data_IF_109521185509
#
_entry.id   IF_109521185509
#
_cell.length_a   1.000
_cell.length_b   1.000
_cell.length_c   1.000
_cell.angle_alpha   90.00
_cell.angle_beta   90.00
_cell.angle_gamma   90.00
#
_symmetry.space_group_name_H-M   'P 1'
#
loop_
_entity.id
_entity.type
_entity.pdbx_description
1 polymer ?
#
# COMPACT_ATOMS: atom_id res chain seq x y z
N UNK A 1 34.17 22.39 -3.89
CA UNK A 1 33.45 21.41 -4.71
C UNK A 1 33.04 19.65 -4.30
N UNK A 2 34.27 19.15 -3.85
CA UNK A 2 34.30 17.66 -3.44
C UNK A 2 33.32 17.34 -2.55
N UNK A 3 32.89 18.26 -1.60
CA UNK A 3 32.14 17.78 -0.78
C UNK A 3 30.25 17.98 -1.18
N UNK A 4 29.99 18.31 -2.37
CA UNK A 4 29.22 18.12 -2.98
C UNK A 4 28.61 17.12 -3.28
N UNK A 5 29.71 16.68 -3.91
CA UNK A 5 29.26 15.33 -5.09
C UNK A 5 29.28 14.12 -4.08
N UNK A 6 29.40 13.66 -3.04
CA UNK A 6 29.65 12.87 -2.26
C UNK A 6 27.96 12.74 -1.79
N UNK A 7 27.57 13.79 -1.35
CA UNK A 7 25.58 13.79 -1.03
C UNK A 7 24.96 13.35 -1.32
N UNK A 8 25.05 14.08 -2.98
CA UNK A 8 24.30 13.45 -4.52
C UNK A 8 24.28 11.75 -4.54
N UNK A 9 25.24 10.96 -4.32
CA UNK A 9 25.60 9.80 -4.45
C UNK A 9 24.67 9.10 -3.16
N UNK A 10 25.07 9.08 -2.05
CA UNK A 10 24.34 8.85 -1.03
C UNK A 10 22.85 9.21 -0.46
N UNK A 11 22.20 10.36 -1.60
CA UNK A 11 20.57 10.14 -1.63
C UNK A 11 19.75 9.52 -2.53
N UNK A 12 20.78 8.84 -3.59
CA UNK A 12 20.45 8.60 -4.53
C UNK A 12 20.25 7.28 -4.27
N UNK A 13 21.17 6.30 -3.59
CA UNK A 13 21.29 5.01 -3.24
C UNK A 13 20.44 4.72 -2.00
N UNK A 14 19.25 5.51 -1.43
CA UNK A 14 18.43 5.47 -0.56
C UNK A 14 17.15 4.96 -1.15
N UNK A 15 17.07 6.12 -2.08
CA UNK A 15 15.56 6.30 -2.43
C UNK A 15 15.10 4.87 -3.27
N UNK A 16 16.28 3.86 -4.11
CA UNK A 16 16.62 2.78 -4.77
C UNK A 16 16.05 1.42 -3.37
N UNK A 17 16.66 2.13 -2.22
CA UNK A 17 15.85 1.01 -0.91
C UNK A 17 14.36 0.74 -0.59
N UNK A 18 14.31 2.29 -0.88
CA UNK A 18 12.88 2.66 -0.31
C UNK A 18 11.42 1.68 -1.75
N UNK A 19 12.12 1.95 -2.48
CA UNK A 19 11.17 1.55 -4.03
C UNK A 19 10.99 -0.14 -3.96
N UNK A 20 12.17 -0.61 -3.34
CA UNK A 20 12.30 -1.90 -3.18
C UNK A 20 11.56 -2.47 -2.24
N UNK A 21 11.57 -1.85 -1.11
CA UNK A 21 10.52 -2.20 0.09
C UNK A 21 9.09 -1.96 -0.20
N UNK A 22 8.80 -0.99 -0.97
CA UNK A 22 7.66 -0.78 -1.06
C UNK A 22 6.82 -1.65 -2.15
N UNK A 23 7.77 -2.43 -3.26
CA UNK A 23 7.51 -3.24 -4.15
C UNK A 23 7.18 -4.82 -3.30
N UNK A 24 8.36 -5.08 -2.27
CA UNK A 24 7.72 -5.95 -1.93
C UNK A 24 6.42 -5.95 -0.53
N UNK A 25 6.29 -4.97 0.07
CA UNK A 25 4.91 -4.40 0.38
C UNK A 25 3.88 -4.70 -0.18
N UNK A 26 4.03 -4.39 -1.45
CA UNK A 26 2.97 -4.40 -2.45
C UNK A 26 2.74 -5.52 -2.76
N UNK A 27 3.61 -6.54 -3.22
CA UNK A 27 3.66 -7.56 -3.42
C UNK A 27 2.66 -8.70 -2.50
N UNK A 28 3.46 -8.27 -1.11
CA UNK A 28 2.37 -8.87 0.04
C UNK A 28 0.79 -8.91 0.12
N UNK A 29 0.65 -7.66 0.00
CA UNK A 29 -0.72 -6.83 0.01
C UNK A 29 -1.12 -7.28 -1.08
N UNK A 30 -0.75 -7.52 -2.50
CA UNK A 30 -1.23 -8.22 -3.77
C UNK A 30 -1.50 -9.68 -3.31
N UNK A 31 -0.95 -10.84 -2.68
CA UNK A 31 -1.01 -12.28 -2.28
C UNK A 31 -2.57 -12.27 -1.56
N UNK A 32 -2.25 -10.81 -0.41
CA UNK A 32 -3.33 -11.12 0.13
C UNK A 32 -4.90 -10.48 -0.40
N UNK A 33 -4.89 -9.56 -1.15
CA UNK A 33 -5.80 -9.40 -2.20
C UNK A 33 -6.58 -10.59 -2.47
N UNK A 34 -5.57 -11.34 -3.52
CA UNK A 34 -5.89 -12.45 -4.33
C UNK A 34 -6.80 -14.02 -3.58
N UNK A 35 -5.99 -13.93 -2.23
CA UNK A 35 -6.22 -15.03 -1.22
C UNK A 35 -8.25 -14.03 -0.68
N UNK A 36 -8.63 -12.84 -0.62
CA UNK A 36 -9.24 -12.39 -0.25
C UNK A 36 -10.36 -12.65 -1.33
N UNK A 37 -10.21 -12.38 -2.93
CA UNK A 37 -10.98 -12.61 -3.96
C UNK A 37 -11.47 -13.70 -3.84
N UNK A 38 -10.12 -14.77 -3.76
CA UNK A 38 -10.92 -15.96 -3.93
C UNK A 38 -12.31 -16.56 -2.71
N UNK A 39 -11.88 -15.66 -1.47
CA UNK A 39 -12.81 -16.45 -0.70
C UNK A 39 -14.40 -15.96 -0.64
N UNK A 40 -14.50 -14.34 -1.41
CA UNK A 40 -15.76 -13.59 -1.73
C UNK A 40 -16.52 -14.15 -2.81
N UNK A 41 -15.57 -15.19 -3.80
CA UNK A 41 -15.92 -15.42 -4.92
C UNK A 41 -16.80 -14.22 -6.09
N UNK A 42 -15.62 -13.33 -5.89
CA UNK A 42 -16.07 -11.89 -6.91
C UNK A 42 -16.23 -12.53 -8.49
N UNK A 43 -16.80 -12.38 -9.15
CA UNK A 43 -17.04 -12.38 -10.87
C UNK A 43 -16.03 -11.17 -11.41
N UNK A 44 -15.71 -10.13 -10.81
CA UNK A 44 -14.65 -9.63 -11.75
C UNK A 44 -13.60 -9.76 -11.10
N UNK A 45 -12.32 -9.42 -11.91
CA UNK A 45 -10.63 -9.35 -11.84
C UNK A 45 -10.29 -8.60 -11.47
N UNK A 46 -9.65 -8.44 -9.72
CA UNK A 46 -9.32 -7.72 -8.97
C UNK A 46 -7.74 -7.07 -9.62
N UNK A 47 -7.21 -8.36 -10.09
CA UNK A 47 -5.72 -8.68 -10.32
C UNK A 47 -5.88 -7.47 -11.41
N UNK A 48 -6.51 -6.78 -12.73
CA UNK A 48 -6.04 -5.63 -13.07
C UNK A 48 -6.08 -4.45 -12.35
N UNK A 49 -6.25 -4.07 -11.37
CA UNK A 49 -6.41 -2.93 -10.32
C UNK A 49 -5.22 -2.73 -9.65
N UNK A 50 -4.46 -4.26 -8.85
CA UNK A 50 -3.56 -4.81 -8.71
C UNK A 50 -2.07 -3.88 -9.79
N UNK A 51 -1.90 -4.53 -10.82
CA UNK A 51 -0.94 -4.20 -11.76
C UNK A 51 -1.44 -3.05 -12.06
N UNK A 52 -2.23 -2.16 -12.07
CA UNK A 52 -2.36 -0.65 -12.49
C UNK A 52 -2.15 0.00 -11.39
N UNK A 53 -1.91 -0.73 -10.32
CA UNK A 53 -2.26 0.45 -8.58
C UNK A 53 -1.40 1.57 -8.69
N UNK A 54 0.24 0.77 -9.04
CA UNK A 54 0.93 2.16 -9.15
C UNK A 54 1.58 3.01 -10.81
N UNK A 55 0.29 2.86 -11.29
CA UNK A 55 0.47 3.43 -12.48
C UNK A 55 -0.18 4.93 -12.05
N UNK A 56 0.70 6.32 -12.42
CA UNK A 56 0.26 7.43 -12.04
C UNK A 56 -1.01 8.20 -12.97
N UNK A 57 -1.17 7.51 -14.13
CA UNK A 57 -2.42 8.23 -14.97
C UNK A 57 -3.61 6.95 -14.34
N UNK A 58 -3.63 5.98 -13.67
CA UNK A 58 -4.48 4.98 -13.63
C UNK A 58 -5.69 5.62 -12.45
N UNK A 59 -6.65 5.84 -12.30
CA UNK A 59 -7.65 5.70 -11.30
C UNK A 59 -8.42 4.75 -10.92
N UNK A 60 -8.47 4.46 -9.60
CA UNK A 60 -8.80 2.97 -9.04
C UNK A 60 -10.29 3.05 -8.81
N UNK A 61 -11.30 2.72 -9.45
CA UNK A 61 -12.72 2.94 -9.31
C UNK A 61 -13.60 1.77 -9.15
N UNK A 62 -12.36 0.29 -8.48
CA UNK A 62 -12.88 -0.78 -8.72
C UNK A 62 -13.67 -0.59 -7.74
N UNK A 63 -15.05 -1.45 -6.81
CA UNK A 63 -16.05 -1.64 -5.66
C UNK A 63 -15.36 -3.05 -4.88
N UNK A 64 -14.95 -3.45 -6.05
CA UNK A 64 -14.34 -5.27 -5.84
C UNK A 64 -13.23 -4.84 -4.99
N UNK A 65 -12.36 -4.13 -5.43
CA UNK A 65 -11.14 -3.65 -4.83
C UNK A 65 -10.98 -2.92 -3.84
N UNK A 66 -11.74 -2.35 -3.41
CA UNK A 66 -12.09 -1.62 -1.68
C UNK A 66 -12.67 -2.84 -1.34
N UNK A 67 -13.52 -4.19 -1.28
CA UNK A 67 -14.08 -4.94 -0.39
C UNK A 67 -13.19 -5.88 -0.47
N UNK A 68 -12.19 -6.20 -1.33
CA UNK A 68 -10.84 -7.03 -1.23
C UNK A 68 -10.20 -6.47 0.17
N UNK A 69 -10.24 -5.56 0.04
CA UNK A 69 -9.17 -4.34 0.98
C UNK A 69 -9.76 -4.61 2.23
N UNK A 70 -10.97 -4.67 2.20
CA UNK A 70 -12.03 -4.93 3.94
C UNK A 70 -11.71 -6.23 4.56
N UNK A 71 -11.59 -7.42 3.55
CA UNK A 71 -11.13 -8.38 4.18
C UNK A 71 -9.61 -8.22 3.96
N UNK A 72 -8.75 -8.07 3.70
CA UNK A 72 -7.30 -7.86 4.06
C UNK A 72 -6.91 -7.01 5.00
N UNK A 73 -7.57 -5.79 6.17
CA UNK A 73 -8.02 -5.52 6.96
C UNK A 73 -8.54 -6.50 8.03
N UNK A 74 -9.68 -6.98 7.78
CA UNK A 74 -10.07 -7.52 8.88
C UNK A 74 -9.06 -9.13 9.11
N UNK A 75 -8.38 -9.76 8.01
CA UNK A 75 -8.13 -10.76 7.95
C UNK A 75 -6.34 -10.70 9.14
N UNK A 76 -5.61 -9.47 8.46
CA UNK A 76 -4.60 -9.16 9.64
C UNK A 76 -5.09 -8.26 11.04
N UNK A 77 -6.34 -8.10 11.49
CA UNK A 77 -6.47 -7.15 12.69
C UNK A 77 -5.73 -6.18 12.09
N UNK A 78 -5.92 -5.38 10.76
CA UNK A 78 -5.16 -4.28 10.97
C UNK A 78 -6.43 -2.77 11.40
N UNK A 79 -7.36 -2.49 11.55
CA UNK A 79 -8.46 -1.99 11.93
C UNK A 79 -9.16 -2.99 13.14
N UNK A 80 -9.53 -1.97 13.61
CA UNK A 80 -10.38 -2.25 15.10
C UNK A 80 -11.70 -2.77 14.47
N UNK A 81 -12.73 -3.73 15.40
CA UNK A 81 -13.94 -4.61 14.54
C UNK A 81 -14.83 -3.78 14.36
N UNK A 82 -15.22 -2.38 14.51
CA UNK A 82 -15.84 -1.49 14.22
C UNK A 82 -15.41 -0.55 12.78
N UNK A 83 -13.89 -0.89 12.15
CA UNK A 83 -13.48 -0.09 11.14
C UNK A 83 -13.30 1.38 11.68
N UNK A 84 -12.67 1.56 12.21
CA UNK A 84 -12.85 3.05 12.97
C UNK A 84 -11.11 3.72 12.90
N UNK A 85 -10.68 2.62 14.07
CA UNK A 85 -9.23 3.13 14.67
C UNK A 85 -8.36 2.19 14.00
N UNK A 86 -7.17 2.68 13.74
CA UNK A 86 -6.01 1.98 13.84
C UNK A 86 -4.95 0.80 14.64
N UNK A 87 -5.25 -0.62 14.11
CA UNK A 87 -4.50 -1.27 15.19
C UNK A 87 -3.29 -1.13 14.73
N UNK A 88 -2.32 -0.40 15.80
CA UNK A 88 -0.79 0.06 15.44
C UNK A 88 0.39 -0.56 15.61
N UNK A 89 -0.15 -1.85 16.42
CA UNK A 89 0.74 -2.79 16.45
C UNK A 89 0.89 -3.40 15.70
N UNK A 90 -0.22 -4.01 15.05
CA UNK A 90 -0.20 -4.98 13.76
C UNK A 90 -0.16 -4.00 12.40
N UNK A 91 -0.32 -3.24 12.59
CA UNK A 91 0.16 -2.56 10.99
C UNK A 91 1.56 -2.37 10.84
N UNK A 92 2.05 -1.69 11.95
CA UNK A 92 3.55 -1.49 11.79
C UNK A 92 4.20 -2.75 11.83
N UNK A 93 3.57 -3.93 12.44
CA UNK A 93 4.87 -5.36 12.68
C UNK A 93 4.44 -5.82 11.42
N UNK A 94 3.55 -5.72 10.37
CA UNK A 94 3.18 -6.18 8.94
C UNK A 94 3.87 -5.54 8.31
N UNK A 95 4.51 -3.93 8.44
CA UNK A 95 5.83 -3.32 7.64
C UNK A 95 6.79 -3.63 7.56
N UNK A 96 7.11 -4.06 9.03
CA UNK A 96 8.55 -4.33 9.44
C UNK A 96 9.00 -5.41 9.26
N UNK A 97 7.80 -6.73 9.08
CA UNK A 97 8.02 -8.02 8.48
C UNK A 97 7.98 -8.03 7.07
N UNK A 98 7.79 -7.09 6.02
CA UNK A 98 7.82 -6.75 5.30
C UNK A 98 8.76 -6.43 4.60
N UNK A 99 10.36 -5.99 5.69
CA UNK A 99 11.25 -5.30 5.02
C UNK A 99 11.46 -4.01 5.27
N UNK A 100 10.37 -3.23 5.86
CA UNK A 100 10.72 -1.74 5.93
C UNK A 100 11.14 -1.39 7.23
N UNK A 101 12.53 -0.98 7.11
CA UNK A 101 12.98 -0.27 8.22
C UNK A 101 12.59 0.73 9.70
N UNK A 102 13.30 0.46 10.74
CA UNK A 102 12.21 1.47 11.56
C UNK A 102 11.55 2.59 11.10
N UNK A 103 12.20 3.64 10.39
CA UNK A 103 12.01 4.60 10.19
C UNK A 103 10.45 4.41 8.87
N UNK A 104 11.13 3.66 8.46
CA UNK A 104 9.99 3.46 6.83
C UNK A 104 8.64 2.99 7.80
N UNK A 105 8.57 1.95 8.15
CA UNK A 105 7.63 1.59 8.66
C UNK A 105 6.69 2.21 9.52
N UNK A 106 7.34 3.46 10.59
CA UNK A 106 6.60 4.11 11.40
C UNK A 106 6.17 5.56 10.37
N UNK A 107 6.83 5.69 8.89
CA UNK A 107 6.05 6.54 8.10
C UNK A 107 5.17 6.16 7.32
N UNK A 108 4.70 4.94 6.95
CA UNK A 108 4.21 4.29 6.61
C UNK A 108 2.52 3.82 7.43
N UNK A 109 2.75 3.49 8.69
CA UNK A 109 1.96 3.64 9.71
C UNK A 109 1.18 4.81 9.99
N UNK A 110 1.98 6.15 10.09
CA UNK A 110 1.39 7.46 10.25
C UNK A 110 0.78 7.59 8.94
N UNK A 111 1.15 7.08 7.71
CA UNK A 111 0.00 7.32 6.45
C UNK A 111 -0.74 6.63 6.29
N UNK A 112 -0.77 5.57 6.61
CA UNK A 112 -2.32 4.48 6.78
C UNK A 112 -3.20 5.01 7.91
N UNK A 113 -2.48 5.50 9.42
CA UNK A 113 -3.81 6.58 10.51
C UNK A 113 -3.97 7.43 9.56
N UNK A 114 -3.47 8.49 9.00
CA UNK A 114 -3.81 9.32 8.23
C UNK A 114 -4.88 9.22 7.30
N UNK A 115 -4.63 8.42 6.56
CA UNK A 115 -5.80 8.17 5.50
C UNK A 115 -7.14 7.18 6.03
N UNK A 116 -7.09 6.77 7.12
CA UNK A 116 -7.91 5.65 7.75
C UNK A 116 -8.89 6.99 8.24
N UNK A 117 -8.20 7.95 9.07
CA UNK A 117 -8.74 8.96 9.90
C UNK A 117 -9.79 9.98 8.96
N UNK A 118 -9.24 10.11 7.73
CA UNK A 118 -9.74 11.21 6.65
C UNK A 118 -11.02 10.50 6.19
N UNK A 119 -11.66 9.22 5.93
CA UNK A 119 -12.47 8.19 5.58
C UNK A 119 -13.32 7.90 6.44
N UNK A 120 -13.12 8.54 7.75
CA UNK A 120 -13.91 8.03 9.10
C UNK A 120 -15.54 8.49 8.54
N UNK A 121 -16.13 8.73 7.76
CA UNK A 121 -17.13 9.40 7.27
C UNK A 121 -17.80 9.08 6.23
N UNK A 122 -17.17 7.58 5.86
CA UNK A 122 -17.93 6.64 4.59
C UNK A 122 -18.33 5.87 5.12
N UNK A 123 -19.65 5.89 5.34
CA UNK A 123 -20.36 4.24 5.78
C UNK A 123 -20.31 3.37 4.84
N UNK A 124 -19.98 3.32 3.52
CA UNK A 124 -19.94 2.03 2.76
C UNK A 124 -17.87 1.68 2.86
N UNK A 125 -17.95 0.53 3.99
CA UNK A 125 -17.05 0.00 4.40
C UNK A 125 -15.89 -0.12 2.83
N UNK A 126 -16.42 -0.76 1.63
CA UNK A 126 -15.34 -1.16 0.20
C UNK A 126 -15.39 0.14 -0.10
N UNK A 127 -15.93 1.25 0.21
CA UNK A 127 -15.56 2.64 -0.71
C UNK A 127 -14.42 3.12 0.38
N UNK A 128 -14.92 2.84 1.60
CA UNK A 128 -13.99 4.13 2.89
C UNK A 128 -12.70 2.91 2.72
N UNK A 129 -12.53 1.49 2.60
CA UNK A 129 -11.28 1.13 2.02
C UNK A 129 -10.52 1.36 0.82
N UNK A 130 -11.14 1.43 -0.44
CA UNK A 130 -10.85 1.80 -1.68
C UNK A 130 -10.18 3.40 -1.19
N UNK A 131 -10.63 4.40 -0.81
CA UNK A 131 -10.23 6.01 -0.43
C UNK A 131 -9.04 5.81 0.20
N UNK A 132 -8.85 4.92 1.45
CA UNK A 132 -7.91 4.78 2.28
C UNK A 132 -6.63 4.28 1.25
N UNK A 133 -6.78 3.36 0.39
CA UNK A 133 -6.09 3.21 -1.04
C UNK A 133 -5.69 3.99 -1.68
N UNK A 134 -6.15 5.01 -2.19
CA UNK A 134 -5.79 5.93 -2.63
C UNK A 134 -5.15 7.14 -2.26
N UNK A 135 -5.39 7.30 -0.91
CA UNK A 135 -4.76 8.40 -0.18
C UNK A 135 -2.93 7.96 0.29
N UNK A 136 -3.31 6.27 0.77
CA UNK A 136 -1.90 6.09 0.68
C UNK A 136 -0.99 5.66 -0.83
N UNK A 137 -1.90 5.74 -1.47
CA UNK A 137 -1.14 5.44 -2.70
C UNK A 137 -0.28 6.94 -3.13
N UNK A 138 -1.33 7.92 -2.97
CA UNK A 138 -0.94 9.22 -3.02
C UNK A 138 0.60 9.62 -2.19
N UNK A 139 0.32 9.45 -1.20
CA UNK A 139 1.72 9.28 -0.22
C UNK A 139 2.50 8.85 -0.44
N UNK A 140 2.86 7.62 -0.52
CA UNK A 140 4.00 7.27 -1.71
C UNK A 140 4.39 7.63 -2.75
N UNK A 141 3.44 8.53 -3.47
CA UNK A 141 4.16 8.94 -4.47
C UNK A 141 5.05 10.80 -3.95
N UNK A 142 4.31 10.95 -3.04
CA UNK A 142 4.52 12.24 -2.58
C UNK A 142 6.23 12.27 -1.62
N UNK A 143 6.11 10.53 -1.11
CA UNK A 143 7.50 10.50 -0.57
C UNK A 143 8.28 9.84 -1.66
N UNK A 144 8.51 9.80 -2.96
CA UNK A 144 8.68 9.23 -4.18
C UNK A 144 9.19 7.44 -3.56
N UNK A 145 8.60 7.06 -3.39
CA UNK A 145 8.58 5.36 -2.86
C UNK A 145 7.52 4.47 -3.44
N UNK A 146 6.85 4.86 -4.55
CA UNK A 146 6.37 4.52 -5.55
C UNK A 146 7.07 3.32 -6.43
N UNK A 147 6.84 2.28 -6.28
CA UNK A 147 7.52 1.24 -7.01
C UNK A 147 7.35 1.53 -8.19
N UNK A 148 8.26 1.49 -9.28
CA UNK A 148 7.74 1.45 -11.16
C UNK A 148 6.43 0.10 -11.40
N UNK A 149 5.97 0.16 -12.50
CA UNK A 149 4.69 -0.72 -13.16
C UNK A 149 5.63 -1.79 -13.15
N UNK A 150 5.05 -2.95 -12.70
CA UNK A 150 5.14 -4.27 -12.84
C UNK A 150 5.44 -4.44 -13.97
N UNK A 151 6.32 -4.15 -14.51
CA UNK A 151 6.52 -4.48 -16.26
C UNK A 151 6.61 -6.43 -16.34
N UNK A 152 6.07 -7.08 -16.69
CA UNK A 152 6.19 -8.59 -17.05
C UNK A 152 6.69 -9.23 -18.11
N UNK A 153 7.79 -8.21 -18.26
CA UNK A 153 8.45 -8.70 -19.68
C UNK A 153 10.20 -8.73 -18.58
N UNK A 154 10.41 -8.85 -17.40
CA UNK A 154 11.65 -9.70 -17.25
C UNK A 154 11.52 -10.44 -16.66
N UNK A 155 11.12 -11.77 -17.49
CA UNK A 155 10.65 -12.83 -17.07
C UNK A 155 11.15 -13.85 -18.71
N UNK A 156 12.84 -13.56 -19.23
CA UNK A 156 13.36 -14.32 -20.38
C UNK A 156 14.64 -14.67 -19.78
#
# INVERSE_FOLDING_TARGET
>A
MKRLMFCSLILMSVAENERLMMQTISNYIGGMVLKCQKKMEFKNDVIQDLLEFWNKDNDLRSEDLGCALVCVFEENDFLDSEFKEVQRDNVEGFFRASGAGDKMSQTLLQLFERCKTSTTNIDNLCDSALQVAKCFRRGIFEQQWAPARQDTTTGA
#
